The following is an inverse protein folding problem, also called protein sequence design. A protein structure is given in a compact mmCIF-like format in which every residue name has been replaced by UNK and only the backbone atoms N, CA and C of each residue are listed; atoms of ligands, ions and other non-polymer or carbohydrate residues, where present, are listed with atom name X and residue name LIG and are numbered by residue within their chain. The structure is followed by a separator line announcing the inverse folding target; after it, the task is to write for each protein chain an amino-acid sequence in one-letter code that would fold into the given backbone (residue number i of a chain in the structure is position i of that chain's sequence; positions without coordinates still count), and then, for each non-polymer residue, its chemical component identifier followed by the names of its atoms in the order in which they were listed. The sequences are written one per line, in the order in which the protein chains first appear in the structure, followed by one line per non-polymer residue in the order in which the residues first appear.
data_IF_621907727136
#
_entry.id   IF_621907727136
#
_cell.length_a   1.000
_cell.length_b   1.000
_cell.length_c   1.000
_cell.angle_alpha   90.00
_cell.angle_beta   90.00
_cell.angle_gamma   90.00
#
_symmetry.space_group_name_H-M   'P 1'
#
loop_
_entity.id
_entity.type
_entity.pdbx_description
1 polymer ?
#
# COMPACT_ATOMS: atom_id res chain seq x y z
N UNK A 1 -14.39 -9.78 0.42
CA UNK A 1 -13.24 -8.89 0.03
C UNK A 1 -12.35 -7.72 0.59
N UNK A 2 -13.50 -6.87 0.61
CA UNK A 2 -13.01 -5.54 1.20
C UNK A 2 -12.96 -5.61 2.53
N UNK A 3 -14.00 -6.28 3.60
CA UNK A 3 -14.09 -6.22 4.62
C UNK A 3 -13.11 -7.30 5.33
N UNK A 4 -12.25 -7.79 5.49
CA UNK A 4 -10.49 -8.62 5.80
C UNK A 4 -9.86 -6.80 5.88
N UNK A 5 -9.76 -6.40 4.75
CA UNK A 5 -8.89 -5.17 4.96
C UNK A 5 -9.65 -4.19 5.93
N UNK A 6 -10.53 -3.84 5.88
CA UNK A 6 -11.59 -2.97 6.82
C UNK A 6 -10.78 -3.50 8.41
N UNK A 7 -11.30 -4.83 8.75
CA UNK A 7 -10.81 -5.35 9.73
C UNK A 7 -9.14 -5.59 10.38
N UNK A 8 -8.54 -5.63 9.48
CA UNK A 8 -6.88 -5.59 9.52
C UNK A 8 -6.83 -4.34 10.06
N UNK A 9 -6.95 -3.52 9.17
CA UNK A 9 -6.54 -1.96 9.13
C UNK A 9 -7.22 -1.34 10.63
N UNK A 10 -8.50 -1.90 11.23
CA UNK A 10 -9.06 -1.49 12.44
C UNK A 10 -8.00 -2.44 13.34
N UNK A 11 -8.08 -3.32 13.40
CA UNK A 11 -6.61 -3.88 14.35
C UNK A 11 -5.54 -3.66 14.90
N UNK A 12 -5.18 -2.86 12.97
CA UNK A 12 -3.86 -2.04 13.74
C UNK A 12 -4.03 -0.95 14.09
N UNK A 13 -4.99 -0.35 13.28
CA UNK A 13 -5.34 1.46 14.31
C UNK A 13 -5.38 1.19 15.74
N UNK A 14 -5.96 0.16 15.95
CA UNK A 14 -6.34 -0.11 17.56
C UNK A 14 -4.88 -0.37 18.34
N UNK A 15 -4.24 -1.38 17.49
CA UNK A 15 -3.15 -1.82 18.40
C UNK A 15 -1.92 -0.18 18.48
N UNK A 16 -1.64 0.09 17.70
CA UNK A 16 -0.70 1.52 17.55
C UNK A 16 -1.52 2.79 18.60
N UNK A 17 -2.64 2.83 17.77
CA UNK A 17 -3.49 4.24 18.94
C UNK A 17 -2.98 3.61 20.42
N UNK A 18 -3.67 2.94 20.85
CA UNK A 18 -3.52 2.61 22.25
C UNK A 18 -1.68 2.52 22.48
N UNK A 19 -1.11 2.01 21.65
CA UNK A 19 0.34 2.17 22.69
C UNK A 19 0.79 3.82 22.11
N UNK A 20 -0.16 4.52 21.02
CA UNK A 20 0.75 5.77 20.67
C UNK A 20 0.06 6.72 21.77
N UNK A 21 -1.14 6.47 22.48
CA UNK A 21 -1.93 7.24 23.71
C UNK A 21 -1.26 6.90 25.11
N UNK A 22 -0.80 5.78 24.95
CA UNK A 22 0.33 5.27 26.54
C UNK A 22 1.31 6.52 26.37
N UNK A 23 1.87 6.33 25.21
CA UNK A 23 3.38 7.13 24.51
C UNK A 23 2.87 8.90 24.79
N UNK A 24 1.58 9.44 25.19
CA UNK A 24 1.25 10.55 25.12
C UNK A 24 1.62 11.41 23.75
N UNK A 25 2.00 10.66 22.83
CA UNK A 25 2.74 11.71 21.40
C UNK A 25 1.43 11.63 20.71
N UNK A 26 0.45 12.71 20.44
CA UNK A 26 -0.72 12.93 19.87
C UNK A 26 0.14 13.79 18.55
N UNK A 27 1.46 14.03 18.08
CA UNK A 27 2.01 14.21 16.78
C UNK A 27 2.51 12.80 16.46
N UNK A 28 2.25 12.13 16.67
CA UNK A 28 2.95 10.70 15.74
C UNK A 28 1.73 9.99 15.75
N UNK A 29 0.96 10.65 16.46
CA UNK A 29 -0.77 9.71 16.33
C UNK A 29 -1.54 10.22 15.21
N UNK A 30 -0.90 11.45 14.98
CA UNK A 30 -1.95 12.41 14.02
C UNK A 30 -0.69 11.65 12.50
N UNK A 31 0.65 11.65 12.53
CA UNK A 31 1.77 10.71 11.35
C UNK A 31 1.35 9.50 11.17
N UNK A 32 0.50 8.68 12.00
CA UNK A 32 0.44 7.09 11.79
C UNK A 32 -1.42 7.20 11.18
N UNK A 33 -2.47 7.85 11.50
CA UNK A 33 -3.14 7.97 11.51
C UNK A 33 -2.94 8.47 9.83
N UNK A 34 -2.45 9.20 9.16
CA UNK A 34 -2.15 9.75 8.08
C UNK A 34 -1.76 8.37 7.10
N UNK A 35 -0.74 7.84 7.72
CA UNK A 35 -0.15 6.55 6.98
C UNK A 35 -1.23 5.58 6.98
N UNK A 36 -1.92 5.25 7.85
CA UNK A 36 -3.20 4.41 7.90
C UNK A 36 -3.85 4.70 6.80
N UNK A 37 -5.00 5.80 6.59
CA UNK A 37 -5.93 6.40 5.72
C UNK A 37 -4.95 6.31 4.08
N UNK A 38 -3.67 6.41 3.69
CA UNK A 38 -2.98 6.28 2.92
C UNK A 38 -2.86 5.08 2.39
N UNK A 39 -2.87 3.75 3.76
CA UNK A 39 -2.61 2.17 2.91
C UNK A 39 -4.33 1.91 2.66
N UNK A 40 -5.13 2.09 4.03
CA UNK A 40 -6.63 1.80 3.31
C UNK A 40 -6.73 2.35 2.13
N UNK A 41 -7.13 4.11 2.18
CA UNK A 41 -7.18 4.59 0.15
C UNK A 41 -6.61 3.09 -0.73
N UNK A 42 -5.56 3.20 -0.56
CA UNK A 42 -4.36 2.52 -2.05
C UNK A 42 -5.28 0.53 -1.27
N UNK A 43 -5.59 0.69 -0.33
CA UNK A 43 -6.24 -1.25 -0.22
C UNK A 43 -7.18 -0.88 -1.26
N UNK A 44 -8.52 0.00 -1.25
CA UNK A 44 -9.33 0.31 -1.55
C UNK A 44 -9.38 0.58 -3.10
N UNK A 45 -8.95 0.98 -3.58
CA UNK A 45 -8.40 1.48 -5.04
C UNK A 45 -8.16 0.62 -5.65
N UNK A 46 -7.44 -0.44 -4.84
CA UNK A 46 -6.47 -2.06 -5.40
C UNK A 46 -7.72 -2.96 -5.35
N UNK A 47 -8.85 -2.83 -4.27
CA UNK A 47 -9.73 -3.80 -4.13
C UNK A 47 -11.16 -3.61 -5.15
N UNK A 48 -11.25 -2.40 -5.59
CA UNK A 48 -12.20 -1.59 -6.04
C UNK A 48 -11.42 -1.51 -7.72
N UNK A 49 -10.84 -2.71 -7.85
CA UNK A 49 -10.13 -2.32 -9.45
C UNK A 49 -10.30 -0.83 -10.32
N UNK A 50 -9.65 0.15 -9.22
CA UNK A 50 -9.13 0.84 -10.29
C UNK A 50 -7.91 1.15 -10.73
N UNK A 51 -7.48 1.95 -11.90
CA UNK A 51 -6.57 1.28 -12.20
C UNK A 51 -5.44 2.73 -11.39
N UNK A 52 -5.16 1.87 -10.50
CA UNK A 52 -3.44 2.36 -9.62
C UNK A 52 -2.76 2.13 -10.49
N UNK A 53 -1.80 2.56 -11.13
CA UNK A 53 -0.75 2.58 -11.59
C UNK A 53 0.00 1.81 -10.87
N UNK A 54 0.18 0.22 -10.92
CA UNK A 54 0.91 -0.60 -10.03
C UNK A 54 2.24 -0.47 -10.65
N UNK A 55 3.19 -0.45 -9.29
CA UNK A 55 4.59 -0.52 -9.50
C UNK A 55 5.18 -1.57 -10.02
N UNK A 56 4.27 -2.77 -10.69
CA UNK A 56 4.15 -3.55 -11.44
C UNK A 56 4.64 -3.35 -12.91
N UNK A 57 3.38 -2.60 -13.36
CA UNK A 57 3.36 -1.78 -14.31
C UNK A 57 4.36 -0.83 -14.59
N UNK A 58 4.91 -0.28 -13.88
CA UNK A 58 5.78 0.89 -13.79
C UNK A 58 7.36 -0.03 -13.99
N UNK A 59 7.49 -1.11 -13.60
CA UNK A 59 8.42 -1.66 -13.67
C UNK A 59 8.36 -2.63 -15.34
N UNK A 60 7.04 -3.09 -15.63
CA UNK A 60 7.08 -3.54 -16.70
C UNK A 60 7.46 -2.60 -17.61
N UNK A 61 7.51 -1.38 -17.15
CA UNK A 61 7.71 -0.22 -18.69
C UNK A 61 9.18 -0.26 -18.63
N UNK A 62 9.38 0.12 -17.28
CA UNK A 62 11.35 -0.04 -17.55
C UNK A 62 12.11 -0.70 -17.79
N UNK A 63 11.53 -2.15 -17.61
CA UNK A 63 12.21 -3.72 -18.09
C UNK A 63 11.50 -4.27 -19.01
N UNK A 64 10.12 -3.88 -19.63
CA UNK A 64 10.43 -4.53 -20.65
C UNK A 64 11.15 -4.18 -22.17
N UNK A 65 11.63 -3.33 -22.36
CA UNK A 65 12.78 -3.02 -23.48
C UNK A 65 14.05 -4.13 -22.53
N UNK A 66 14.36 -4.22 -21.44
CA UNK A 66 15.51 -4.96 -21.37
C UNK A 66 15.51 -6.57 -21.59
N UNK A 67 13.85 -6.77 -21.20
CA UNK A 67 13.14 -8.32 -21.44
C UNK A 67 13.01 -8.59 -23.12
N UNK A 68 12.85 -7.01 -24.15
CA UNK A 68 12.65 -7.37 -25.64
C UNK A 68 14.44 -7.80 -26.04
N UNK A 69 15.80 -7.06 -25.54
CA UNK A 69 16.60 -7.06 -25.43
C UNK A 69 17.22 -8.53 -25.47
N UNK A 70 16.90 -9.25 -24.49
CA UNK A 70 17.17 -10.90 -23.81
C UNK A 70 16.92 -11.64 -24.42
N UNK A 71 15.17 -11.34 -24.93
CA UNK A 71 14.74 -12.49 -25.79
C UNK A 71 14.83 -12.51 -27.33
N UNK A 72 15.54 -11.24 -27.85
CA UNK A 72 16.28 -11.13 -29.39
C UNK A 72 17.92 -11.60 -29.06
N UNK A 73 18.10 -12.19 -27.79
CA UNK A 73 19.88 -12.69 -27.68
C UNK A 73 20.22 -13.85 -27.60
N UNK A 74 18.84 -14.52 -27.21
CA UNK A 74 18.46 -16.04 -26.59
C UNK A 74 17.46 -16.85 -27.51
N UNK A 75 16.83 -16.27 -28.38
CA UNK A 75 16.09 -16.53 -29.91
C UNK A 75 16.85 -15.98 -31.10
#
# INVERSE_FOLDING_TARGET
MPVLILIAFLVIAYLDATHLWQKKSWRELAVMGVVWCLGLALSLALALNLPVPSPAQILARVFGPVTEWLTRLIG
#
